data_IF_599238194763
#
_entry.id   IF_599238194763
#
_cell.length_a   1.000
_cell.length_b   1.000
_cell.length_c   1.000
_cell.angle_alpha   90.00
_cell.angle_beta   90.00
_cell.angle_gamma   90.00
#
_symmetry.space_group_name_H-M   'P 1'
#
loop_
_entity.id
_entity.type
_entity.pdbx_description
1 polymer ?
#
# COMPACT_ATOMS: atom_id res chain seq x y z
N UNK A 1 12.00 41.81 5.12
CA UNK A 1 12.47 40.35 6.02
C UNK A 1 11.11 39.26 5.21
N UNK A 2 11.23 38.68 4.08
CA UNK A 2 10.11 37.73 4.05
C UNK A 2 10.24 36.63 5.04
N UNK A 3 9.01 36.18 5.24
CA UNK A 3 9.18 34.86 6.02
C UNK A 3 9.18 33.37 5.11
N UNK A 4 10.22 32.53 5.62
CA UNK A 4 10.82 31.20 4.85
C UNK A 4 9.07 30.94 4.94
N UNK A 5 8.55 30.29 3.76
CA UNK A 5 8.11 29.11 3.64
C UNK A 5 8.96 28.01 3.31
N UNK A 6 8.76 27.12 4.72
CA UNK A 6 9.23 25.86 4.99
C UNK A 6 8.37 25.12 3.76
N UNK A 7 8.73 24.87 2.46
CA UNK A 7 7.84 23.64 2.14
C UNK A 7 8.13 22.57 2.63
N UNK A 8 7.02 21.95 3.50
CA UNK A 8 7.19 20.79 3.75
C UNK A 8 6.85 19.58 2.89
N UNK A 9 8.60 19.63 2.46
CA UNK A 9 8.86 18.61 1.35
C UNK A 9 8.98 17.16 2.81
N UNK A 10 8.26 15.95 2.40
CA UNK A 10 8.07 15.40 3.70
C UNK A 10 9.17 14.27 3.29
N UNK A 11 10.04 14.00 4.86
CA UNK A 11 11.26 13.65 5.07
C UNK A 11 11.06 12.45 3.97
N UNK A 12 11.69 12.11 2.83
CA UNK A 12 11.46 11.19 2.05
C UNK A 12 11.93 9.85 2.45
N UNK A 13 12.68 10.30 3.36
CA UNK A 13 13.52 9.03 4.49
C UNK A 13 12.10 8.16 5.09
N UNK A 14 11.36 9.21 5.50
CA UNK A 14 9.94 8.70 6.38
C UNK A 14 8.76 7.87 5.81
N UNK A 15 9.07 7.43 3.93
CA UNK A 15 8.34 6.96 3.68
C UNK A 15 8.67 5.87 2.83
N UNK A 16 10.27 5.64 2.86
CA UNK A 16 10.94 4.36 1.75
C UNK A 16 10.75 3.06 3.46
N UNK A 17 10.17 2.89 3.46
CA UNK A 17 10.12 1.34 4.44
C UNK A 17 10.62 -0.08 3.78
N UNK A 18 11.00 0.06 2.18
CA UNK A 18 11.26 -1.24 1.38
C UNK A 18 12.70 -1.04 1.23
N UNK A 19 13.34 -2.18 0.87
CA UNK A 19 14.72 -2.41 0.48
C UNK A 19 15.05 -3.70 0.72
N UNK A 20 16.69 -3.68 0.41
CA UNK A 20 17.63 -4.84 0.61
C UNK A 20 17.47 -4.99 2.31
N UNK A 21 17.50 -6.31 2.70
CA UNK A 21 18.10 -6.86 4.33
C UNK A 21 18.65 -7.77 4.61
N UNK A 22 19.97 -8.03 5.00
CA UNK A 22 20.40 -8.57 5.11
C UNK A 22 20.49 -9.57 6.38
N UNK A 23 20.77 -10.73 6.57
CA UNK A 23 20.18 -11.68 7.68
C UNK A 23 21.82 -12.33 7.89
N UNK A 24 21.72 -12.49 9.60
CA UNK A 24 22.48 -13.53 9.69
C UNK A 24 22.11 -15.06 9.95
N UNK A 25 22.38 -16.24 9.88
CA UNK A 25 21.67 -16.67 10.62
C UNK A 25 20.95 -17.36 11.76
N UNK A 26 19.53 -17.71 12.07
CA UNK A 26 19.11 -17.36 13.43
C UNK A 26 18.97 -15.63 13.51
N UNK A 27 19.19 -14.86 12.71
CA UNK A 27 18.79 -13.76 13.23
C UNK A 27 17.38 -13.08 12.65
N UNK A 28 16.67 -12.45 13.27
CA UNK A 28 15.22 -11.93 13.85
C UNK A 28 15.67 -10.42 13.26
N UNK A 29 14.72 -9.56 12.37
CA UNK A 29 14.16 -8.12 12.60
C UNK A 29 12.80 -8.27 12.24
N UNK A 30 12.08 -7.25 13.18
CA UNK A 30 11.01 -6.82 13.38
C UNK A 30 10.93 -5.43 13.06
N UNK A 31 9.61 -5.07 12.51
CA UNK A 31 9.09 -3.81 12.43
C UNK A 31 7.47 -3.80 12.53
N UNK A 32 7.60 -2.36 12.89
CA UNK A 32 6.01 -1.86 12.67
C UNK A 32 5.69 -0.94 11.72
N UNK A 33 4.38 -1.66 11.00
CA UNK A 33 3.89 -0.83 10.27
C UNK A 33 2.42 -0.11 10.11
N UNK A 34 2.31 1.05 10.61
CA UNK A 34 1.12 1.44 11.24
C UNK A 34 0.37 0.70 12.34
N UNK A 35 -0.44 -0.03 12.70
CA UNK A 35 -1.00 -1.07 13.50
C UNK A 35 -0.44 -2.62 13.26
N UNK A 36 0.03 -3.05 12.39
CA UNK A 36 0.97 -4.14 11.72
C UNK A 36 2.05 -4.54 12.37
N UNK A 37 2.01 -5.45 13.33
CA UNK A 37 3.55 -5.60 13.84
C UNK A 37 3.96 -7.17 12.58
N UNK A 38 5.17 -7.34 12.11
CA UNK A 38 5.89 -7.91 11.61
C UNK A 38 7.46 -8.30 11.86
N UNK A 39 7.32 -9.80 11.94
CA UNK A 39 8.59 -10.18 12.25
C UNK A 39 9.59 -10.81 11.02
N UNK A 40 10.31 -11.08 10.68
CA UNK A 40 11.36 -12.14 9.75
C UNK A 40 12.22 -12.82 10.61
N UNK A 41 12.49 -14.14 10.47
CA UNK A 41 14.07 -14.55 11.23
C UNK A 41 13.90 -15.66 10.01
N UNK A 42 15.90 -15.50 9.69
CA UNK A 42 16.15 -16.56 8.90
C UNK A 42 16.60 -17.08 9.61
N UNK A 43 15.96 -18.78 9.36
CA UNK A 43 16.93 -20.35 9.61
C UNK A 43 17.74 -20.36 7.81
N UNK A 44 18.78 -21.90 8.62
CA UNK A 44 18.98 -22.40 7.83
C UNK A 44 18.47 -22.52 6.58
N UNK A 45 17.25 -23.16 7.15
CA UNK A 45 16.29 -23.40 5.74
C UNK A 45 14.90 -23.61 5.60
N UNK A 46 14.62 -22.36 6.46
CA UNK A 46 13.78 -21.34 6.28
C UNK A 46 13.61 -20.14 6.54
N UNK A 47 12.89 -19.82 6.17
CA UNK A 47 12.34 -18.02 6.25
C UNK A 47 11.05 -18.43 7.10
N UNK A 48 10.94 -17.88 8.37
CA UNK A 48 9.88 -17.47 8.79
C UNK A 48 9.05 -16.04 9.26
N UNK A 49 8.41 -15.76 8.83
CA UNK A 49 7.44 -15.34 9.31
C UNK A 49 6.20 -14.85 10.00
N UNK A 50 6.31 -13.70 11.31
CA UNK A 50 5.68 -13.82 12.13
C UNK A 50 5.16 -12.65 11.90
N UNK A 51 3.59 -12.44 12.29
CA UNK A 51 3.12 -11.33 12.34
C UNK A 51 1.35 -11.20 13.09
N UNK A 52 1.53 -9.63 13.86
CA UNK A 52 -0.13 -9.62 14.79
C UNK A 52 -0.46 -8.70 13.70
N UNK A 53 -2.04 -8.57 13.66
CA UNK A 53 -2.60 -7.74 13.34
C UNK A 53 -3.70 -7.45 13.94
N UNK A 54 -4.40 -6.27 14.88
CA UNK A 54 -5.33 -5.58 15.03
C UNK A 54 -6.34 -6.17 14.46
N UNK A 55 -7.29 -6.29 15.37
CA UNK A 55 -8.92 -6.44 14.86
C UNK A 55 -9.44 -4.53 14.30
N UNK A 56 -8.79 -4.35 14.47
CA UNK A 56 -9.42 -2.52 13.70
C UNK A 56 -7.88 -2.04 13.29
N UNK A 57 -7.97 -1.36 12.50
CA UNK A 57 -6.87 -0.71 11.82
C UNK A 57 -7.31 0.35 11.40
N UNK A 58 -6.35 1.51 11.08
CA UNK A 58 -6.80 2.70 10.57
C UNK A 58 -6.29 3.35 9.73
N UNK A 59 -6.95 3.35 8.55
CA UNK A 59 -6.00 4.09 7.18
C UNK A 59 -5.14 5.48 7.44
N UNK A 60 -5.41 5.95 8.58
CA UNK A 60 -4.58 7.14 8.98
C UNK A 60 -2.99 6.78 9.65
N UNK A 61 -3.07 5.52 9.78
CA UNK A 61 -1.89 5.20 10.42
C UNK A 61 -1.01 4.83 9.85
N UNK A 62 -0.06 5.72 9.27
CA UNK A 62 0.93 5.55 8.11
C UNK A 62 2.05 5.70 8.20
N UNK A 63 2.68 5.58 9.54
CA UNK A 63 4.19 5.74 10.44
C UNK A 63 4.58 3.89 10.39
N UNK A 64 5.77 3.97 10.17
CA UNK A 64 6.64 2.77 10.39
C UNK A 64 8.23 2.65 11.37
N UNK A 65 8.60 2.53 11.62
CA UNK A 65 9.58 2.09 12.51
C UNK A 65 10.02 0.76 12.20
N UNK A 66 11.49 0.21 11.97
CA UNK A 66 12.14 -1.34 13.29
C UNK A 66 11.97 -0.95 14.71
N UNK A 67 11.72 -2.05 15.27
CA UNK A 67 11.62 -2.11 16.69
C UNK A 67 13.36 -2.95 16.84
N UNK A 68 13.71 -2.08 17.99
CA UNK A 68 14.71 -2.44 18.51
C UNK A 68 15.02 -3.72 19.26
N UNK A 69 14.20 -4.17 19.88
CA UNK A 69 14.15 -5.32 20.10
C UNK A 69 13.23 -6.14 19.32
N UNK A 70 13.91 -7.45 18.27
CA UNK A 70 13.01 -7.80 17.37
C UNK A 70 12.60 -9.18 17.90
N UNK A 71 13.03 -9.39 19.04
CA UNK A 71 12.00 -10.80 19.93
C UNK A 71 10.81 -10.65 20.90
N UNK A 72 10.56 -9.30 21.38
CA UNK A 72 9.44 -9.09 22.04
C UNK A 72 8.51 -9.96 21.56
N UNK A 73 7.89 -9.57 23.09
CA UNK A 73 6.29 -10.65 22.47
C UNK A 73 5.47 -10.03 21.82
N UNK A 74 5.09 -10.39 20.20
CA UNK A 74 3.84 -10.15 20.07
C UNK A 74 2.43 -10.36 20.42
N UNK A 75 1.09 -9.40 20.77
CA UNK A 75 -0.18 -9.44 20.80
C UNK A 75 -0.56 -10.91 20.04
N UNK A 76 -1.53 -11.87 21.00
CA UNK A 76 -2.05 -12.52 20.20
C UNK A 76 -3.30 -12.18 19.92
N UNK A 77 -3.83 -12.81 18.29
CA UNK A 77 -3.27 -14.10 17.72
C UNK A 77 -2.17 -13.35 17.19
N UNK A 78 -0.92 -14.14 16.98
CA UNK A 78 0.25 -14.23 15.74
C UNK A 78 0.03 -15.10 14.67
N UNK A 79 0.38 -14.74 13.62
CA UNK A 79 0.00 -15.52 12.59
C UNK A 79 1.68 -15.87 12.25
N UNK A 80 1.74 -17.28 11.94
CA UNK A 80 2.96 -17.45 11.75
C UNK A 80 3.25 -18.56 10.38
N UNK A 81 4.09 -18.15 9.33
CA UNK A 81 4.23 -18.84 8.25
C UNK A 81 5.57 -19.22 7.67
N UNK A 82 5.93 -20.30 7.19
CA UNK A 82 7.20 -20.92 7.10
C UNK A 82 7.80 -21.12 5.74
N UNK A 83 8.44 -20.99 5.22
CA UNK A 83 8.98 -20.95 3.67
C UNK A 83 9.93 -21.89 3.36
N UNK A 84 10.29 -23.33 3.22
CA UNK A 84 11.27 -24.05 3.43
C UNK A 84 12.17 -24.16 2.03
N UNK A 85 13.04 -24.04 2.25
CA UNK A 85 14.59 -24.03 1.45
C UNK A 85 15.58 -25.00 1.76
N UNK A 86 16.04 -25.22 0.53
CA UNK A 86 17.22 -26.15 0.57
C UNK A 86 18.45 -25.37 1.70
N UNK A 87 18.40 -24.07 1.18
CA UNK A 87 19.82 -23.37 1.97
C UNK A 87 19.13 -21.88 1.74
N UNK A 88 18.99 -21.11 3.07
CA UNK A 88 18.42 -19.78 2.88
C UNK A 88 19.94 -18.42 2.38
N UNK A 89 19.60 -18.05 1.32
CA UNK A 89 20.20 -16.88 1.24
C UNK A 89 20.27 -15.51 2.63
N UNK A 90 21.32 -14.96 2.71
CA UNK A 90 21.30 -13.70 3.70
C UNK A 90 21.06 -12.58 3.33
N UNK A 91 19.79 -12.42 2.31
CA UNK A 91 19.41 -11.26 0.80
C UNK A 91 17.98 -11.92 1.50
N UNK A 92 17.09 -10.87 1.94
CA UNK A 92 15.80 -10.80 1.82
C UNK A 92 15.44 -9.54 1.30
N UNK A 93 14.34 -8.87 0.34
CA UNK A 93 13.99 -7.76 -0.36
C UNK A 93 12.48 -7.57 -0.03
N UNK A 94 12.47 -6.85 0.97
CA UNK A 94 11.48 -6.45 1.04
C UNK A 94 10.88 -4.99 0.18
N UNK A 95 9.75 -5.40 -0.51
CA UNK A 95 8.72 -4.51 -1.25
C UNK A 95 7.46 -4.16 -1.50
N UNK A 96 7.19 -3.10 -1.99
CA UNK A 96 5.74 -2.82 -1.90
C UNK A 96 5.42 -3.37 -3.16
N UNK A 97 4.12 -4.15 -2.69
CA UNK A 97 3.02 -4.65 -4.03
C UNK A 97 1.64 -3.50 -3.99
N UNK A 98 1.25 -3.54 -5.54
CA UNK A 98 -0.32 -3.61 -5.16
C UNK A 98 -1.10 -4.47 -4.66
N UNK A 99 -2.23 -4.56 -4.25
CA UNK A 99 -3.52 -5.57 -3.83
C UNK A 99 -3.36 -6.52 -4.41
N UNK A 100 -3.80 -7.78 -4.53
CA UNK A 100 -4.05 -8.92 -5.57
C UNK A 100 -5.88 -8.85 -5.88
N UNK A 101 -6.56 -7.86 -5.07
CA UNK A 101 -7.71 -7.65 -5.94
C UNK A 101 -7.87 -6.24 -6.45
N UNK A 102 -8.73 -5.99 -7.83
CA UNK A 102 -9.32 -4.35 -7.94
C UNK A 102 -9.61 -3.68 -6.25
N UNK A 103 -9.87 -2.59 -6.15
CA UNK A 103 -9.70 -1.73 -5.35
C UNK A 103 -11.08 -0.76 -5.48
N UNK A 104 -12.46 -0.34 -4.82
CA UNK A 104 -13.00 0.11 -4.92
C UNK A 104 -12.91 1.14 -4.04
N UNK A 105 -12.38 2.76 -4.84
CA UNK A 105 -12.31 3.97 -4.12
C UNK A 105 -13.96 4.94 -3.78
N UNK A 106 -13.66 5.44 -2.59
CA UNK A 106 -14.81 5.91 -2.35
C UNK A 106 -14.25 7.88 -2.04
N UNK A 107 -14.96 8.59 -2.40
CA UNK A 107 -13.87 9.75 -2.28
C UNK A 107 -14.66 10.06 -1.01
N UNK A 108 -14.12 10.74 0.19
CA UNK A 108 -14.42 10.99 1.65
C UNK A 108 -15.60 12.48 1.25
N UNK A 109 -15.04 13.03 0.78
CA UNK A 109 -16.32 14.42 -0.14
C UNK A 109 -16.02 13.81 -1.44
N UNK A 110 -17.85 14.53 -1.53
CA UNK A 110 -18.40 14.18 -3.34
C UNK A 110 -17.66 15.08 -3.97
N UNK A 111 -17.18 14.24 -4.99
CA UNK A 111 -16.90 15.12 -6.40
C UNK A 111 -17.90 15.13 -7.38
N UNK A 112 -18.23 16.27 -7.73
CA UNK A 112 -19.26 16.74 -8.77
C UNK A 112 -18.15 16.92 -10.41
N UNK A 113 -18.45 16.15 -11.34
CA UNK A 113 -17.61 16.62 -12.69
C UNK A 113 -19.56 17.48 -13.57
N UNK A 114 -19.02 18.48 -14.10
CA UNK A 114 -19.70 19.38 -15.01
C UNK A 114 -19.68 18.54 -16.03
N UNK A 115 -20.79 18.67 -16.94
CA UNK A 115 -20.82 18.15 -18.26
C UNK A 115 -19.87 19.21 -19.11
N UNK A 116 -19.22 18.13 -19.89
CA UNK A 116 -17.78 18.85 -20.93
C UNK A 116 -16.46 19.02 -20.10
N UNK A 117 -16.73 18.74 -18.80
CA UNK A 117 -15.47 18.45 -17.95
C UNK A 117 -14.82 17.26 -18.35
N UNK A 118 -13.13 17.76 -17.97
CA UNK A 118 -12.40 16.99 -18.02
C UNK A 118 -11.44 17.18 -17.37
N UNK A 119 -10.56 16.50 -16.67
CA UNK A 119 -9.05 16.54 -15.87
C UNK A 119 -8.94 14.97 -15.08
N UNK A 120 -7.83 15.10 -14.22
CA UNK A 120 -7.02 14.37 -13.63
C UNK A 120 -7.20 14.32 -12.29
N UNK A 121 -7.97 13.31 -11.73
CA UNK A 121 -7.68 13.26 -9.94
C UNK A 121 -7.09 12.22 -9.90
N UNK A 122 -6.07 12.89 -8.57
CA UNK A 122 -4.69 12.43 -7.78
C UNK A 122 -5.69 11.24 -6.78
N UNK A 123 -5.65 10.11 -6.62
CA UNK A 123 -6.21 9.49 -5.66
C UNK A 123 -5.01 8.74 -4.81
N UNK A 124 -5.01 7.87 -3.96
CA UNK A 124 -3.94 6.81 -3.45
C UNK A 124 -4.57 5.06 -3.00
N UNK A 125 -4.00 4.68 -3.83
CA UNK A 125 -4.39 3.32 -3.35
C UNK A 125 -3.41 2.45 -2.38
N UNK A 126 -4.07 1.43 -1.49
CA UNK A 126 -3.61 0.71 -0.52
C UNK A 126 -2.38 -0.29 -0.75
N UNK A 127 -1.26 -0.40 -0.22
CA UNK A 127 0.27 -1.12 -0.80
C UNK A 127 -0.35 -2.55 0.34
N UNK A 128 0.76 -3.60 -0.18
CA UNK A 128 1.26 -4.66 0.44
C UNK A 128 2.77 -4.90 0.74
N UNK A 129 3.04 -5.31 1.96
CA UNK A 129 4.55 -5.97 1.99
C UNK A 129 4.67 -7.19 1.51
N UNK A 130 5.71 -7.20 0.60
CA UNK A 130 5.94 -8.90 -0.03
C UNK A 130 7.48 -8.61 0.30
N UNK A 131 7.93 -9.99 0.49
CA UNK A 131 8.86 -10.54 0.48
C UNK A 131 9.76 -11.67 -0.49
N UNK A 132 11.06 -11.06 -1.18
CA UNK A 132 11.38 -11.70 -2.47
C UNK A 132 13.02 -11.94 -2.00
N UNK A 133 13.20 -13.46 -2.44
CA UNK A 133 14.57 -13.69 -2.34
C UNK A 133 15.07 -14.31 -3.36
N UNK A 134 16.55 -14.09 -3.66
CA UNK A 134 17.49 -14.19 -4.22
C UNK A 134 17.13 -15.79 -5.29
N UNK A 135 16.72 -15.06 -6.98
CA UNK A 135 16.43 -16.48 -7.62
C UNK A 135 14.81 -16.73 -7.84
N UNK A 136 14.16 -15.96 -6.85
CA UNK A 136 12.75 -16.10 -7.22
C UNK A 136 12.20 -15.20 -7.57
N UNK A 137 11.42 -15.21 -8.81
CA UNK A 137 10.19 -14.09 -9.31
C UNK A 137 9.10 -14.13 -8.21
N UNK A 138 8.49 -15.10 -7.70
CA UNK A 138 7.31 -14.51 -7.07
C UNK A 138 7.42 -14.43 -5.74
N UNK A 139 6.78 -13.22 -4.70
CA UNK A 139 7.68 -13.40 -2.98
C UNK A 139 7.00 -14.65 -2.66
N UNK A 140 7.75 -14.76 -1.29
CA UNK A 140 7.46 -15.82 -0.45
C UNK A 140 6.18 -15.34 0.50
N UNK A 141 6.40 -14.36 0.78
CA UNK A 141 5.04 -13.74 1.21
C UNK A 141 4.51 -12.68 0.54
N UNK A 142 2.93 -12.23 0.87
CA UNK A 142 2.28 -11.18 0.25
C UNK A 142 1.34 -10.65 1.07
N UNK A 143 1.62 -9.32 2.12
CA UNK A 143 -0.04 -9.33 3.05
C UNK A 143 0.07 -7.88 2.94
N UNK A 144 -1.04 -7.02 3.14
CA UNK A 144 -1.44 -5.68 3.00
C UNK A 144 -1.12 -5.32 4.75
N UNK A 145 -0.47 -3.95 4.10
CA UNK A 145 0.21 -2.68 5.71
C UNK A 145 -1.19 -2.84 6.43
N UNK A 146 -2.61 -2.38 5.78
CA UNK A 146 -3.40 -1.82 6.41
C UNK A 146 -4.54 -2.96 5.15
N UNK A 147 -5.29 -3.44 6.26
CA UNK A 147 -6.27 -4.20 4.97
C UNK A 147 -7.73 -3.78 5.04
N UNK A 148 -7.69 -3.73 3.58
CA UNK A 148 -8.89 -2.95 3.38
C UNK A 148 -10.13 -3.91 3.36
N UNK A 149 -11.48 -3.60 3.56
CA UNK A 149 -12.52 -4.17 3.67
C UNK A 149 -13.15 -4.30 2.53
N UNK A 150 -13.17 -5.85 2.35
CA UNK A 150 -13.96 -6.67 1.57
C UNK A 150 -15.19 -6.06 1.11
N UNK A 151 -15.72 -5.90 -0.04
CA UNK A 151 -16.38 -5.29 -0.83
C UNK A 151 -17.00 -5.61 -2.00
N UNK A 152 -18.42 -6.02 -2.58
CA UNK A 152 -18.80 -6.38 -3.66
C UNK A 152 -18.81 -5.51 -4.79
N UNK A 153 -18.50 -4.75 -6.10
CA UNK A 153 -18.26 -4.67 -7.07
C UNK A 153 -19.24 -4.76 -8.44
N UNK A 154 -20.73 -4.74 -8.73
CA UNK A 154 -21.31 -5.30 -9.80
C UNK A 154 -22.84 -4.60 -9.79
N UNK A 155 -23.63 -4.95 -10.58
CA UNK A 155 -25.31 -4.41 -10.29
C UNK A 155 -25.71 -5.65 -9.10
N UNK A 156 -25.09 -7.03 -9.08
CA UNK A 156 -25.98 -7.93 -8.34
C UNK A 156 -24.77 -8.89 -7.94
N UNK A 157 -25.28 -10.29 -6.93
CA UNK A 157 -24.44 -11.18 -6.63
C UNK A 157 -23.87 -12.49 -8.03
N UNK A 158 -24.50 -12.05 -9.10
CA UNK A 158 -24.48 -13.01 -10.00
C UNK A 158 -23.19 -12.25 -10.99
N UNK A 159 -23.39 -11.13 -10.90
CA UNK A 159 -22.41 -10.42 -12.37
C UNK A 159 -21.75 -9.15 -11.41
N UNK A 160 -20.89 -9.44 -11.22
CA UNK A 160 -20.12 -8.47 -10.22
C UNK A 160 -18.47 -9.22 -9.75
N UNK A 161 -18.08 -8.63 -9.24
CA UNK A 161 -16.46 -9.26 -8.77
C UNK A 161 -16.04 -9.02 -6.81
N UNK A 162 -15.63 -9.67 -6.17
CA UNK A 162 -15.04 -9.12 -4.64
C UNK A 162 -13.88 -8.14 -5.30
N UNK A 163 -14.07 -7.07 -4.27
CA UNK A 163 -12.77 -6.15 -4.48
C UNK A 163 -12.73 -5.78 -3.14
N UNK A 164 -11.71 -4.78 -2.80
CA UNK A 164 -11.68 -3.78 -1.64
C UNK A 164 -12.21 -2.63 -1.80
N UNK A 165 -12.20 -2.41 -0.36
CA UNK A 165 -12.86 -0.57 -0.51
C UNK A 165 -12.10 0.51 0.20
N UNK A 166 -11.71 1.10 0.05
CA UNK A 166 -11.26 2.38 0.44
C UNK A 166 -11.52 3.25 0.23
N UNK A 167 -11.39 3.97 1.32
CA UNK A 167 -11.74 6.08 1.23
C UNK A 167 -10.58 6.70 1.09
N UNK A 168 -10.73 7.68 0.09
CA UNK A 168 -9.93 8.35 -0.64
C UNK A 168 -10.11 10.10 -0.45
N UNK A 169 -9.24 10.17 -0.20
CA UNK A 169 -8.94 12.22 -0.26
C UNK A 169 -8.89 12.80 -1.38
N UNK A 170 -9.46 11.96 -2.43
CA UNK A 170 -9.23 12.92 -4.26
C UNK A 170 -8.91 13.71 -4.38
N UNK A 171 -7.76 14.22 -5.15
CA UNK A 171 -7.17 15.87 -5.59
C UNK A 171 -6.89 16.22 -6.53
N UNK A 172 -7.43 17.11 -7.21
CA UNK A 172 -7.17 17.45 -8.50
C UNK A 172 -5.51 18.53 -8.38
N UNK A 173 -5.28 18.30 -7.47
CA UNK A 173 -3.27 19.25 -7.44
C UNK A 173 -2.63 17.70 -6.40
N UNK A 174 -1.53 17.49 -7.18
CA UNK A 174 -0.76 16.33 -6.25
C UNK A 174 -0.15 17.20 -5.33
N UNK A 175 -0.55 18.42 -5.08
CA UNK A 175 0.60 18.72 -3.87
C UNK A 175 -0.57 19.00 -2.69
N UNK A 176 -1.43 18.72 -2.76
CA UNK A 176 -3.10 18.34 -2.33
C UNK A 176 -3.36 17.04 -1.28
N UNK A 177 -2.49 16.43 -2.43
CA UNK A 177 -2.94 14.84 -1.79
C UNK A 177 -1.74 14.46 -0.49
N UNK A 178 -1.99 14.10 0.73
CA UNK A 178 -1.41 13.97 1.90
C UNK A 178 -0.42 12.91 1.41
N UNK A 179 1.06 12.65 1.54
CA UNK A 179 1.84 11.78 1.31
C UNK A 179 1.37 11.04 2.56
N UNK A 180 1.30 9.30 1.63
CA UNK A 180 1.36 7.96 3.36
C UNK A 180 1.72 7.31 2.33
N UNK A 181 2.72 6.34 3.37
CA UNK A 181 3.97 5.26 3.57
C UNK A 181 3.72 4.33 2.65
N UNK A 182 1.89 3.56 3.18
CA UNK A 182 1.45 2.49 2.77
C UNK A 182 0.43 2.67 1.87
N UNK A 183 0.76 3.93 0.52
CA UNK A 183 -0.13 3.92 -0.23
C UNK A 183 0.64 4.55 -1.77
N UNK A 184 0.56 3.91 -2.85
CA UNK A 184 1.10 4.45 -3.95
C UNK A 184 -0.26 5.64 -4.53
N UNK A 185 0.35 6.39 -4.99
CA UNK A 185 -0.29 7.28 -5.82
C UNK A 185 -1.23 7.11 -6.84
N UNK A 186 -2.31 7.00 -7.51
CA UNK A 186 -2.89 6.45 -8.60
C UNK A 186 -3.85 7.48 -9.59
N UNK A 187 -3.11 7.96 -10.65
CA UNK A 187 -4.11 9.00 -11.30
C UNK A 187 -4.93 8.54 -11.80
N UNK A 188 -6.40 9.53 -12.01
CA UNK A 188 -7.34 8.89 -12.91
C UNK A 188 -7.51 9.95 -13.49
N UNK A 189 -7.59 10.17 -14.85
CA UNK A 189 -7.74 10.57 -15.75
C UNK A 189 -9.72 10.72 -15.96
N UNK A 190 -10.11 11.89 -15.82
CA UNK A 190 -11.70 11.58 -15.84
C UNK A 190 -12.23 12.72 -17.19
N UNK A 191 -13.23 12.45 -17.97
CA UNK A 191 -14.25 13.33 -19.21
C UNK A 191 -15.72 12.63 -18.89
N UNK A 192 -16.08 13.72 -18.69
CA UNK A 192 -17.48 13.99 -18.86
C UNK A 192 -18.00 14.70 -20.04
N UNK A 193 -18.30 13.26 -20.47
CA UNK A 193 -19.11 12.66 -22.18
C UNK A 193 -20.61 13.66 -22.37
N UNK A 194 -21.39 13.39 -21.12
CA UNK A 194 -22.71 13.62 -21.13
C UNK A 194 -23.42 15.24 -21.24
N UNK A 195 -24.68 15.35 -20.77
CA UNK A 195 -25.30 16.38 -20.88
C UNK A 195 -25.14 16.58 -19.71
N UNK A 196 -25.13 15.98 -18.45
CA UNK A 196 -25.59 15.77 -16.90
C UNK A 196 -24.37 16.27 -16.19
N UNK A 197 -24.53 16.56 -15.16
CA UNK A 197 -23.47 16.84 -14.19
C UNK A 197 -23.48 14.81 -13.27
N UNK A 198 -22.04 14.88 -13.55
CA UNK A 198 -21.97 13.14 -13.33
C UNK A 198 -21.54 13.72 -11.25
N UNK A 199 -21.92 12.41 -10.66
CA UNK A 199 -21.73 12.34 -9.37
C UNK A 199 -20.16 11.23 -9.09
N UNK A 200 -19.10 11.58 -8.83
CA UNK A 200 -18.34 10.40 -8.71
C UNK A 200 -18.82 9.52 -7.04
N UNK A 201 -19.24 8.76 -7.04
CA UNK A 201 -19.60 7.96 -5.85
C UNK A 201 -18.90 6.68 -5.64
N UNK A 202 -18.10 6.12 -6.50
CA UNK A 202 -17.60 4.74 -6.66
C UNK A 202 -17.15 4.78 -7.61
N UNK A 203 -15.72 4.03 -7.74
CA UNK A 203 -14.63 3.47 -8.95
C UNK A 203 -14.36 2.57 -8.73
N UNK A 204 -14.37 1.55 -9.35
CA UNK A 204 -13.54 0.05 -9.29
C UNK A 204 -12.14 0.57 -9.59
N UNK A 205 -11.07 -0.04 -9.26
CA UNK A 205 -9.49 0.33 -9.35
C UNK A 205 -8.87 -0.74 -10.03
N UNK A 206 -8.74 -0.65 -10.99
CA UNK A 206 -8.36 -2.08 -11.54
C UNK A 206 -6.72 -2.36 -10.81
N UNK A 207 -6.43 -2.34 -9.86
CA UNK A 207 -4.54 -2.02 -9.16
C UNK A 207 -3.74 -3.11 -9.65
N UNK A 208 -4.61 -4.80 -9.45
CA UNK A 208 -3.74 -5.97 -9.64
C UNK A 208 -3.01 -5.99 -11.48
N UNK A 209 -3.71 -5.10 -12.25
CA UNK A 209 -3.03 -4.74 -13.22
C UNK A 209 -2.19 -3.39 -14.01
N UNK A 210 -1.74 -2.57 -12.97
CA UNK A 210 -1.33 -1.37 -12.75
C UNK A 210 -0.12 -1.42 -12.54
N UNK A 211 1.11 -1.41 -12.93
CA UNK A 211 2.78 -0.89 -12.86
C UNK A 211 2.51 -0.14 -11.32
N UNK A 212 3.51 -0.62 -10.41
CA UNK A 212 3.97 0.06 -9.32
C UNK A 212 5.70 0.25 -9.58
N UNK A 213 6.02 1.45 -9.05
CA UNK A 213 7.20 2.30 -9.51
C UNK A 213 7.47 3.44 -8.62
N UNK A 214 8.77 3.50 -7.94
CA UNK A 214 9.15 4.85 -7.43
C UNK A 214 9.32 6.24 -7.91
N UNK A 215 8.85 6.88 -7.66
CA UNK A 215 9.24 8.55 -8.05
C UNK A 215 10.24 9.27 -7.16
N UNK A 216 11.40 9.52 -7.71
CA UNK A 216 12.64 10.12 -6.70
C UNK A 216 12.23 11.61 -6.80
N UNK A 217 11.68 11.82 -7.83
CA UNK A 217 11.27 13.85 -7.85
C UNK A 217 10.04 14.10 -6.83
N UNK A 218 9.10 12.96 -6.79
CA UNK A 218 8.38 13.06 -5.47
C UNK A 218 8.40 12.59 -4.29
N UNK A 219 9.09 11.62 -4.33
CA UNK A 219 9.42 10.56 -2.64
C UNK A 219 7.97 9.64 -2.56
N UNK A 220 7.59 9.73 -3.46
CA UNK A 220 5.91 8.69 -3.38
C UNK A 220 5.98 7.11 -3.94
N UNK A 221 5.40 6.37 -4.13
CA UNK A 221 5.25 5.37 -4.94
C UNK A 221 3.70 5.37 -5.57
N UNK A 222 4.31 5.04 -6.92
CA UNK A 222 2.62 5.69 -8.25
C UNK A 222 2.12 4.41 -8.70
N UNK A 223 1.02 4.59 -9.46
CA UNK A 223 0.83 4.07 -10.57
C UNK A 223 0.66 3.95 -11.85
N UNK A 224 0.87 3.91 -13.16
CA UNK A 224 -0.02 4.09 -13.73
C UNK A 224 -1.23 5.38 -14.05
N UNK A 225 -1.29 5.75 -14.95
CA UNK A 225 -2.48 6.70 -14.74
C UNK A 225 -3.58 5.53 -15.53
N UNK A 226 -4.94 5.74 -15.33
CA UNK A 226 -5.79 4.87 -15.89
C UNK A 226 -6.91 6.18 -16.28
N UNK A 227 -8.11 5.90 -16.95
CA UNK A 227 -8.84 6.60 -17.99
C UNK A 227 -10.26 6.32 -17.68
#
# INVERSE_FOLDING_TARGET
MPRDKDELIPNTAKMRWWGEQNFEINQSKAWQFGSLLFRLTRGIQEWRLEYFRPSVQYDYEQQWHQIDDPNFAFPPPVKIERYMFKSTQNKLQLMPRLADRSVVIKPVDPIYIPAGQRGTLYISTPLWIAGFVEGQREPIFDLPVILPKDTWFGPNHRSGEICYATAVDGRTELKQLHPRAFRAVTPIEFHNTSNQQLRFDRMNVPVPALPLFYSESTGRLWTSQIR
#
